data_IF_478568368508
#
_entry.id   IF_478568368508
#
_cell.length_a   1.000
_cell.length_b   1.000
_cell.length_c   1.000
_cell.angle_alpha   90.00
_cell.angle_beta   90.00
_cell.angle_gamma   90.00
#
_symmetry.space_group_name_H-M   'P 1'
#
loop_
_entity.id
_entity.type
_entity.pdbx_description
1 polymer ?
#
# COMPACT_ATOMS: atom_id res chain seq x y z
N UNK A 1 0.49 -13.24 -16.02
CA UNK A 1 1.24 -13.47 -14.57
C UNK A 1 1.98 -12.23 -14.42
N UNK A 2 1.62 -12.30 -12.96
CA UNK A 2 1.95 -10.32 -12.48
C UNK A 2 1.22 -9.66 -13.26
N UNK A 3 -0.16 -9.54 -12.75
CA UNK A 3 -1.48 -8.08 -12.98
C UNK A 3 -0.61 -7.03 -12.76
N UNK A 4 0.14 -5.65 -13.38
CA UNK A 4 -0.43 -4.25 -13.15
C UNK A 4 -1.56 -4.01 -12.41
N UNK A 5 -2.11 -4.45 -11.76
CA UNK A 5 -3.12 -4.03 -10.81
C UNK A 5 -1.91 -3.57 -9.38
N UNK A 6 -2.37 -1.98 -9.36
CA UNK A 6 -1.91 -1.33 -7.99
C UNK A 6 -1.35 -1.88 -7.51
N UNK A 7 0.14 -0.81 -7.40
CA UNK A 7 1.33 -0.83 -6.72
C UNK A 7 0.46 -0.40 -5.56
N UNK A 8 -0.57 -0.43 -5.53
CA UNK A 8 -1.27 -0.68 -3.62
C UNK A 8 -1.73 -1.69 -3.37
N UNK A 9 -1.54 -2.79 -3.34
CA UNK A 9 -1.60 -4.06 -3.04
C UNK A 9 -0.20 -4.62 -2.00
N UNK A 10 0.27 -3.98 -1.45
CA UNK A 10 0.96 -4.87 -0.59
C UNK A 10 0.96 -4.50 1.11
N UNK A 11 -0.26 -4.33 1.66
CA UNK A 11 -0.33 -4.01 3.12
C UNK A 11 -2.15 -3.86 3.49
N UNK A 12 -2.19 -5.07 3.44
CA UNK A 12 -3.81 -5.29 3.73
C UNK A 12 -4.53 -5.99 3.92
N UNK A 13 -3.38 -7.53 4.50
CA UNK A 13 -3.50 -8.64 5.17
C UNK A 13 -4.18 -7.85 6.72
N UNK A 14 -5.68 -7.58 6.85
CA UNK A 14 -6.47 -8.19 7.34
C UNK A 14 -7.36 -8.17 6.90
N UNK A 15 -7.59 -10.01 7.82
CA UNK A 15 -8.57 -10.53 8.08
C UNK A 15 -10.20 -10.03 7.01
N UNK A 16 -10.26 -10.93 5.94
CA UNK A 16 -11.22 -11.72 5.45
C UNK A 16 -11.59 -12.69 5.80
N UNK A 17 -12.17 -12.69 7.28
CA UNK A 17 -12.66 -14.36 7.60
C UNK A 17 -14.30 -13.24 8.24
N UNK A 18 -15.48 -14.23 7.43
CA UNK A 18 -16.31 -14.36 8.30
C UNK A 18 -17.53 -13.00 7.80
N UNK A 19 -18.23 -13.52 6.82
CA UNK A 19 -19.39 -13.07 6.34
C UNK A 19 -20.46 -14.88 6.39
N UNK A 20 -20.55 -14.39 8.01
CA UNK A 20 -21.20 -16.02 8.04
C UNK A 20 -22.39 -14.65 8.37
N UNK A 21 -24.07 -15.75 7.72
CA UNK A 21 -25.33 -15.24 7.73
C UNK A 21 -25.44 -14.30 9.41
N UNK A 22 -26.14 -13.40 9.35
CA UNK A 22 -26.76 -13.09 10.12
C UNK A 22 -27.88 -13.80 11.61
N UNK A 23 -27.11 -14.34 12.65
CA UNK A 23 -28.13 -14.89 13.65
C UNK A 23 -28.03 -13.62 14.79
N UNK A 24 -28.95 -12.92 14.95
CA UNK A 24 -29.31 -12.19 16.23
C UNK A 24 -28.56 -12.87 17.19
N UNK A 25 -27.43 -12.81 17.56
CA UNK A 25 -26.83 -12.61 19.07
C UNK A 25 -26.36 -11.35 19.53
N UNK A 26 -27.22 -10.81 20.25
CA UNK A 26 -27.50 -9.43 21.01
C UNK A 26 -25.57 -8.92 21.77
N UNK A 27 -24.57 -8.60 21.55
CA UNK A 27 -23.49 -8.34 21.70
C UNK A 27 -24.43 -7.64 23.14
N UNK A 28 -24.47 -8.51 24.40
CA UNK A 28 -24.48 -7.62 25.98
C UNK A 28 -23.36 -6.56 25.91
N UNK A 29 -23.71 -5.03 25.72
CA UNK A 29 -23.17 -4.06 26.52
C UNK A 29 -23.04 -4.41 27.47
N UNK A 30 -21.74 -4.82 28.44
CA UNK A 30 -21.27 -5.02 29.86
C UNK A 30 -20.80 -3.53 30.04
N UNK A 31 -21.53 -3.04 30.75
CA UNK A 31 -21.03 -1.73 31.68
C UNK A 31 -19.76 -1.70 32.60
N UNK A 32 -19.02 -0.72 32.36
CA UNK A 32 -18.15 -0.28 33.67
C UNK A 32 -16.97 -0.57 34.05
N UNK A 33 -15.87 -0.89 33.23
CA UNK A 33 -14.42 -0.92 33.58
C UNK A 33 -14.42 0.08 34.64
N UNK A 34 -14.94 0.05 36.09
CA UNK A 34 -14.15 0.81 37.37
C UNK A 34 -12.89 0.60 37.51
N UNK A 35 -12.23 1.61 37.22
CA UNK A 35 -10.82 2.43 38.19
C UNK A 35 -11.36 1.64 39.60
N UNK A 36 -11.63 1.25 40.28
CA UNK A 36 -11.65 0.48 41.80
C UNK A 36 -10.64 0.93 42.26
N UNK A 37 -10.33 1.94 43.57
CA UNK A 37 -9.75 2.23 44.60
C UNK A 37 -10.43 1.21 45.96
N UNK A 38 -9.14 0.40 45.63
CA UNK A 38 -9.01 -1.15 46.83
C UNK A 38 -8.83 -0.85 48.19
N UNK A 39 -10.25 -1.09 49.03
CA UNK A 39 -10.01 -1.65 50.04
C UNK A 39 -10.25 -3.08 49.68
N UNK A 40 -9.30 -3.90 50.23
CA UNK A 40 -9.15 -5.06 50.18
C UNK A 40 -8.43 -5.86 48.86
N UNK A 41 -7.53 -5.73 48.87
CA UNK A 41 -6.38 -6.39 47.55
C UNK A 41 -6.29 -8.24 48.28
N UNK A 42 -6.17 -8.12 48.87
CA UNK A 42 -6.50 -9.51 49.81
C UNK A 42 -7.27 -10.83 48.68
N UNK A 43 -8.85 -10.31 48.73
CA UNK A 43 -9.60 -11.17 48.47
C UNK A 43 -10.04 -11.31 46.98
N UNK A 44 -9.51 -10.73 45.97
CA UNK A 44 -9.67 -10.79 44.44
C UNK A 44 -8.71 -12.08 44.30
N UNK A 45 -7.46 -12.10 44.74
CA UNK A 45 -6.99 -13.18 44.26
C UNK A 45 -7.56 -14.38 44.51
N UNK A 46 -8.49 -14.66 45.35
CA UNK A 46 -8.67 -16.44 45.85
C UNK A 46 -9.94 -16.27 44.49
N UNK A 47 -10.61 -15.33 44.15
CA UNK A 47 -12.03 -15.54 43.21
C UNK A 47 -11.30 -16.15 41.52
N UNK A 48 -10.10 -16.41 41.41
CA UNK A 48 -9.32 -15.60 39.70
C UNK A 48 -9.30 -17.72 39.28
N UNK A 49 -8.59 -18.65 40.82
CA UNK A 49 -8.10 -19.55 40.75
C UNK A 49 -9.17 -20.49 39.63
N UNK A 50 -10.19 -20.44 39.07
CA UNK A 50 -11.32 -21.49 38.60
C UNK A 50 -11.11 -21.67 37.52
N UNK A 51 -10.40 -20.51 36.14
CA UNK A 51 -11.12 -20.20 35.11
C UNK A 51 -9.57 -21.18 34.28
N UNK A 52 -8.52 -21.54 34.89
CA UNK A 52 -7.47 -21.92 34.68
C UNK A 52 -6.53 -21.44 33.67
N UNK A 53 -6.68 -19.75 33.46
CA UNK A 53 -5.66 -19.49 32.69
C UNK A 53 -4.64 -18.74 33.74
N UNK A 54 -3.24 -18.56 33.44
CA UNK A 54 -1.94 -18.42 33.85
C UNK A 54 -2.31 -16.56 34.14
N UNK A 55 -2.47 -15.92 35.03
CA UNK A 55 -2.93 -14.66 34.96
C UNK A 55 -1.47 -14.03 35.88
N UNK A 56 -0.85 -13.45 35.01
CA UNK A 56 0.25 -12.55 35.58
C UNK A 56 0.11 -11.57 36.27
N UNK A 57 0.42 -11.14 37.08
CA UNK A 57 0.35 -9.64 38.29
C UNK A 57 1.48 -8.74 38.14
N UNK A 58 1.17 -7.82 37.55
CA UNK A 58 1.99 -6.55 36.59
C UNK A 58 1.92 -5.57 37.93
N UNK A 59 2.76 -5.37 38.82
CA UNK A 59 2.98 -4.08 39.97
C UNK A 59 3.73 -2.67 39.13
N UNK A 60 2.93 -1.75 39.11
CA UNK A 60 3.91 -0.35 39.17
C UNK A 60 4.32 0.17 40.18
N UNK A 61 5.25 0.48 40.36
CA UNK A 61 5.70 1.19 41.36
C UNK A 61 6.13 2.55 40.97
N UNK A 62 5.55 3.11 42.36
CA UNK A 62 5.82 4.89 42.09
C UNK A 62 7.07 5.75 42.19
N UNK A 63 6.97 6.67 41.09
CA UNK A 63 7.99 8.03 41.43
C UNK A 63 8.19 7.78 39.77
N UNK A 64 7.93 7.30 38.67
CA UNK A 64 8.18 7.47 37.24
C UNK A 64 7.00 6.90 36.76
N UNK A 65 6.42 7.34 35.55
CA UNK A 65 4.95 7.54 35.00
C UNK A 65 5.00 5.98 34.10
N UNK A 66 4.08 5.56 34.08
CA UNK A 66 4.09 4.38 33.28
C UNK A 66 3.17 4.46 32.31
N UNK A 67 3.63 3.76 30.92
CA UNK A 67 2.57 3.91 29.56
C UNK A 67 2.07 2.28 29.63
N UNK A 68 0.93 1.49 29.10
CA UNK A 68 0.73 0.78 29.05
C UNK A 68 0.37 0.77 27.80
N UNK A 69 0.70 -0.41 26.86
CA UNK A 69 0.05 -0.52 25.47
C UNK A 69 -0.21 -1.65 25.67
N UNK A 70 -1.60 -1.89 25.36
CA UNK A 70 -2.70 -3.59 25.99
C UNK A 70 -3.27 -3.80 24.34
N UNK A 71 -2.95 -5.21 23.87
CA UNK A 71 -3.52 -5.95 22.95
C UNK A 71 -3.62 -7.39 23.13
N UNK A 72 -4.50 -7.34 23.80
CA UNK A 72 -4.73 -9.42 24.04
C UNK A 72 -6.03 -9.72 23.39
N UNK A 73 -5.60 -10.73 22.88
CA UNK A 73 -6.52 -11.71 21.93
C UNK A 73 -6.33 -13.04 22.54
N UNK A 74 -7.42 -14.00 22.12
CA UNK A 74 -7.40 -15.33 21.95
C UNK A 74 -6.14 -15.72 21.26
N UNK A 75 -4.86 -16.94 22.28
CA UNK A 75 -3.78 -17.23 21.25
C UNK A 75 -2.74 -16.17 21.41
N UNK A 76 -2.77 -14.93 21.82
CA UNK A 76 -1.20 -14.40 21.33
C UNK A 76 -0.63 -14.63 22.55
N UNK A 77 -0.37 -15.50 23.91
CA UNK A 77 0.43 -15.40 24.47
C UNK A 77 1.80 -16.08 23.87
N UNK A 78 2.98 -15.47 24.28
CA UNK A 78 4.43 -15.27 23.62
C UNK A 78 4.55 -14.82 22.04
N UNK A 79 3.43 -14.28 21.75
CA UNK A 79 3.75 -13.76 20.58
C UNK A 79 4.42 -11.93 20.60
N UNK A 80 5.80 -12.61 19.75
CA UNK A 80 6.36 -10.96 19.73
C UNK A 80 5.59 -10.87 18.31
N UNK A 81 4.45 -9.88 17.95
CA UNK A 81 4.08 -9.47 17.24
C UNK A 81 5.35 -8.72 16.37
N UNK A 82 5.92 -8.83 15.02
CA UNK A 82 6.98 -8.22 14.34
C UNK A 82 6.26 -7.45 13.83
N UNK A 83 5.95 -6.14 14.23
CA UNK A 83 5.35 -4.93 13.94
C UNK A 83 4.77 -4.06 14.64
N UNK A 84 4.46 -3.98 15.75
CA UNK A 84 3.30 -3.07 16.76
C UNK A 84 4.11 -2.42 17.73
N UNK A 85 5.42 -2.02 17.36
CA UNK A 85 6.14 -0.66 18.37
C UNK A 85 5.49 0.60 17.62
N UNK A 86 5.07 0.65 16.43
CA UNK A 86 4.50 1.88 16.16
C UNK A 86 3.98 3.16 17.02
N UNK A 87 3.04 2.60 17.55
CA UNK A 87 2.66 3.60 19.29
C UNK A 87 3.97 3.92 20.08
N UNK A 88 4.61 2.88 20.91
CA UNK A 88 6.01 3.12 21.44
C UNK A 88 6.65 3.55 20.76
N UNK A 89 7.66 3.48 19.59
CA UNK A 89 7.90 4.43 18.95
C UNK A 89 7.77 5.64 18.68
N UNK A 90 6.84 6.09 18.50
CA UNK A 90 5.82 7.24 18.35
C UNK A 90 5.83 8.34 19.63
N UNK A 91 5.51 7.59 21.03
CA UNK A 91 5.74 7.47 22.42
C UNK A 91 7.42 8.29 22.39
N UNK A 92 8.27 7.27 22.19
CA UNK A 92 9.61 7.61 22.30
C UNK A 92 10.26 8.90 21.43
N UNK A 93 9.64 8.73 20.26
CA UNK A 93 9.80 9.91 20.11
C UNK A 93 9.43 11.24 20.51
N UNK A 94 8.23 11.13 20.22
CA UNK A 94 7.59 12.47 21.16
C UNK A 94 7.88 12.99 22.45
N UNK A 95 8.54 12.14 23.03
CA UNK A 95 8.61 12.32 24.76
C UNK A 95 9.90 11.76 25.22
N UNK A 96 10.73 11.03 24.63
CA UNK A 96 12.18 10.71 24.96
C UNK A 96 12.05 9.46 25.31
N UNK A 97 13.03 8.32 25.25
CA UNK A 97 13.21 6.93 25.42
C UNK A 97 12.85 6.97 27.17
N UNK A 98 13.73 7.96 27.91
CA UNK A 98 13.42 7.88 29.58
C UNK A 98 12.43 8.99 30.25
N UNK A 99 11.66 9.23 29.30
CA UNK A 99 10.16 9.79 30.16
C UNK A 99 9.82 8.83 30.40
N UNK A 100 9.25 7.50 30.44
CA UNK A 100 8.04 6.94 31.06
C UNK A 100 8.65 5.45 30.74
N UNK A 101 8.12 4.63 31.54
CA UNK A 101 8.41 2.74 31.53
C UNK A 101 7.04 2.45 30.50
N UNK A 102 7.49 2.22 29.47
CA UNK A 102 6.30 2.07 28.40
C UNK A 102 6.71 0.37 28.12
N UNK A 103 5.35 -0.41 28.65
CA UNK A 103 5.24 -1.69 28.34
C UNK A 103 4.53 -1.95 27.50
N UNK A 104 4.63 -2.54 26.59
CA UNK A 104 2.94 -3.95 25.93
C UNK A 104 2.53 -5.08 26.60
N UNK A 105 1.79 -4.79 26.48
CA UNK A 105 1.34 -6.53 26.76
C UNK A 105 -0.21 -7.24 26.37
N UNK A 106 0.12 -7.98 25.94
CA UNK A 106 -0.19 -9.18 25.03
C UNK A 106 -1.18 -10.32 25.74
N UNK A 107 -0.80 -10.29 27.10
CA UNK A 107 -1.39 -11.74 27.75
C UNK A 107 -2.22 -10.97 29.26
N UNK A 108 -3.22 -11.73 29.29
CA UNK A 108 -4.00 -11.50 30.43
C UNK A 108 -3.59 -10.93 32.00
N UNK A 109 -3.70 -10.13 32.40
CA UNK A 109 -2.76 -9.39 33.36
C UNK A 109 -3.92 -9.13 34.24
N UNK A 110 -3.12 -9.30 35.45
CA UNK A 110 -3.53 -8.49 36.62
C UNK A 110 -2.97 -7.23 36.78
N UNK A 111 -3.13 -5.70 36.71
CA UNK A 111 -2.28 -4.67 36.80
C UNK A 111 -2.33 -3.77 38.28
N UNK A 112 -1.59 -4.06 39.17
CA UNK A 112 -1.51 -2.96 40.38
C UNK A 112 -0.36 -1.69 40.63
N UNK A 113 -1.07 -0.48 40.69
CA UNK A 113 -0.25 0.42 40.94
C UNK A 113 -0.01 0.73 42.58
N UNK A 114 0.81 1.64 43.14
CA UNK A 114 1.36 1.63 44.24
C UNK A 114 0.27 2.60 44.72
N UNK A 115 -0.43 3.00 44.22
CA UNK A 115 -1.63 4.37 45.25
C UNK A 115 -2.88 2.59 45.51
N UNK A 116 -2.90 1.79 45.21
CA UNK A 116 -3.70 0.35 45.33
C UNK A 116 -4.71 0.25 44.46
N UNK A 117 -5.16 1.50 43.13
CA UNK A 117 -5.90 0.87 42.30
C UNK A 117 -5.30 0.11 41.49
N UNK A 118 -6.35 -0.66 40.79
CA UNK A 118 -5.93 -1.52 40.06
C UNK A 118 -6.53 -2.32 38.91
N UNK A 119 -6.18 -2.61 37.67
CA UNK A 119 -6.57 -3.12 36.60
C UNK A 119 -7.00 -4.53 36.02
N UNK A 120 -7.93 -4.83 36.22
CA UNK A 120 -8.61 -6.51 35.69
C UNK A 120 -8.48 -6.45 34.34
N UNK A 121 -7.47 -7.41 33.71
CA UNK A 121 -7.69 -7.64 32.48
C UNK A 121 -7.77 -8.77 32.26
N UNK A 122 -8.62 -10.09 33.08
CA UNK A 122 -8.25 -11.63 33.08
C UNK A 122 -9.71 -11.88 32.28
N UNK A 123 -10.80 -11.37 32.01
CA UNK A 123 -12.05 -11.71 31.42
C UNK A 123 -11.54 -12.72 30.49
N UNK A 124 -12.03 -14.00 30.47
CA UNK A 124 -12.30 -14.90 29.35
C UNK A 124 -12.51 -14.87 27.80
N UNK A 125 -11.99 -15.04 27.04
CA UNK A 125 -12.30 -15.12 25.63
C UNK A 125 -12.80 -13.73 24.94
N UNK A 126 -12.84 -12.67 25.66
CA UNK A 126 -12.59 -11.16 24.82
C UNK A 126 -11.02 -10.67 24.13
N UNK A 127 -11.14 -10.58 22.96
CA UNK A 127 -10.21 -9.09 22.90
C UNK A 127 -10.27 -7.90 22.65
N UNK A 128 -9.30 -7.20 23.90
CA UNK A 128 -9.27 -6.40 24.76
C UNK A 128 -7.66 -5.03 23.73
N UNK A 129 -8.10 -3.97 23.17
CA UNK A 129 -7.26 -2.99 22.97
C UNK A 129 -7.23 -1.55 23.93
N UNK A 130 -6.40 -0.93 24.68
CA UNK A 130 -6.42 -0.33 25.75
C UNK A 130 -5.05 0.74 25.35
N UNK A 131 -5.06 1.87 25.97
CA UNK A 131 -3.96 2.23 26.57
C UNK A 131 -3.63 3.01 27.69
N UNK A 132 -2.71 2.40 28.39
CA UNK A 132 -3.28 2.80 30.26
C UNK A 132 -2.05 4.00 30.44
N UNK A 133 -2.31 4.91 31.26
CA UNK A 133 -1.11 6.07 31.76
C UNK A 133 -1.31 6.14 33.25
N UNK A 134 -0.31 6.01 33.50
CA UNK A 134 -0.62 6.67 35.21
C UNK A 134 0.56 7.70 35.42
N UNK A 135 0.53 8.45 36.09
CA UNK A 135 2.12 9.59 36.22
C UNK A 135 3.00 8.87 37.22
N UNK A 136 2.79 7.63 38.05
CA UNK A 136 3.60 7.51 38.86
C UNK A 136 3.50 8.06 40.47
N UNK A 137 2.19 9.21 40.73
CA UNK A 137 2.38 9.99 41.76
C UNK A 137 1.11 9.24 42.51
N UNK A 138 1.45 8.94 44.28
CA UNK A 138 0.36 8.24 44.46
C UNK A 138 -1.04 8.99 44.81
N UNK A 139 -1.04 10.29 44.61
CA UNK A 139 -2.16 10.91 44.22
C UNK A 139 -3.15 11.16 43.22
N UNK A 140 -2.33 10.45 42.00
CA UNK A 140 -3.18 10.17 40.82
C UNK A 140 -3.57 8.79 40.15
N UNK A 141 -4.53 8.86 39.64
CA UNK A 141 -5.57 8.27 38.96
C UNK A 141 -4.89 7.52 37.85
N UNK A 142 -4.61 5.88 37.64
CA UNK A 142 -4.88 5.04 36.47
C UNK A 142 -6.22 5.95 35.41
N UNK A 143 -5.66 6.14 34.28
CA UNK A 143 -6.51 6.71 33.69
C UNK A 143 -6.33 5.58 31.76
N UNK A 144 -7.09 5.79 31.49
CA UNK A 144 -7.55 4.90 30.09
C UNK A 144 -8.08 5.19 29.19
N UNK A 145 -7.55 4.54 27.94
CA UNK A 145 -8.08 4.56 26.97
C UNK A 145 -8.37 3.44 25.98
N UNK A 146 -9.40 3.01 25.16
CA UNK A 146 -10.04 2.18 24.83
C UNK A 146 -9.38 2.22 23.07
N UNK A 147 -8.62 1.14 22.55
CA UNK A 147 -8.48 1.36 21.22
C UNK A 147 -6.71 1.12 21.53
N UNK A 148 -5.78 0.83 20.09
CA UNK A 148 -4.45 0.96 20.88
C UNK A 148 -3.46 2.05 19.79
N UNK A 149 -4.01 2.94 19.23
CA UNK A 149 -3.82 4.19 18.57
C UNK A 149 -3.95 5.78 19.14
N UNK A 150 -2.81 6.39 18.87
CA UNK A 150 -3.17 7.75 19.37
C UNK A 150 -2.59 7.95 20.80
N UNK A 151 -1.70 6.90 20.96
CA UNK A 151 -1.22 7.10 22.80
C UNK A 151 -0.17 8.17 23.08
N UNK A 152 0.46 8.84 21.83
CA UNK A 152 1.52 10.37 22.19
C UNK A 152 -0.15 11.29 22.31
N UNK A 153 -1.13 11.11 22.20
CA UNK A 153 -2.17 12.44 21.94
C UNK A 153 -2.54 11.96 23.88
N UNK A 154 -3.31 10.80 23.79
CA UNK A 154 -3.50 10.73 25.26
C UNK A 154 -2.47 10.85 26.22
N UNK A 155 -1.31 10.38 26.07
CA UNK A 155 -0.17 10.62 27.04
C UNK A 155 -0.20 12.02 27.51
N UNK A 156 -0.24 13.05 25.90
CA UNK A 156 -0.26 14.47 25.96
C UNK A 156 -0.66 15.20 26.75
N UNK A 157 -2.48 14.44 26.53
CA UNK A 157 -3.40 15.06 27.47
C UNK A 157 -3.09 15.12 28.96
N UNK A 158 -2.85 14.24 29.54
CA UNK A 158 -2.52 13.80 30.82
C UNK A 158 -2.04 14.53 31.34
N UNK A 159 -0.25 14.88 30.60
CA UNK A 159 0.55 16.05 31.10
C UNK A 159 0.07 16.96 30.92
N UNK A 160 -1.10 17.58 30.23
CA UNK A 160 -1.44 18.69 30.11
C UNK A 160 -0.48 19.76 29.05
N UNK A 161 0.55 18.22 27.92
CA UNK A 161 1.02 19.04 26.48
C UNK A 161 0.07 18.80 25.55
N UNK A 162 0.45 19.51 24.55
CA UNK A 162 0.06 19.76 23.13
C UNK A 162 1.08 18.63 22.54
N UNK A 163 1.08 17.17 22.31
CA UNK A 163 1.87 16.59 20.98
C UNK A 163 1.12 15.51 20.53
N UNK A 164 1.36 15.72 18.83
CA UNK A 164 0.77 14.66 18.04
C UNK A 164 1.88 13.85 17.40
N UNK A 165 1.46 12.64 17.37
CA UNK A 165 1.89 11.63 16.80
C UNK A 165 2.11 11.82 15.56
N UNK A 166 3.30 11.52 14.43
CA UNK A 166 3.61 11.95 13.17
C UNK A 166 2.60 11.66 12.27
N UNK A 167 1.69 10.65 12.71
CA UNK A 167 0.37 9.96 11.29
C UNK A 167 -0.48 11.09 11.40
N UNK A 168 -0.75 11.73 12.82
CA UNK A 168 -1.77 12.50 12.61
C UNK A 168 -1.09 13.58 12.01
N UNK A 169 -0.22 13.94 12.57
CA UNK A 169 0.59 15.64 11.73
C UNK A 169 0.27 15.34 10.67
N UNK A 170 0.91 14.40 10.34
CA UNK A 170 0.89 14.14 8.45
C UNK A 170 -0.46 14.02 7.62
N UNK A 171 -1.36 12.86 8.41
CA UNK A 171 -2.90 12.81 8.04
C UNK A 171 -3.14 14.15 7.70
N UNK A 172 -3.15 15.25 8.44
CA UNK A 172 -3.65 16.52 8.44
C UNK A 172 -2.92 17.75 6.82
N UNK A 173 -1.83 17.35 7.07
CA UNK A 173 -1.11 17.73 5.99
C UNK A 173 -1.85 17.33 4.86
N UNK A 174 -1.11 15.67 4.49
CA UNK A 174 -1.79 15.35 3.14
C UNK A 174 -3.61 15.65 3.12
N UNK A 175 -4.34 15.90 3.98
CA UNK A 175 -5.79 15.73 3.52
C UNK A 175 -5.90 17.36 3.53
N UNK A 176 -4.72 18.30 3.40
CA UNK A 176 -4.57 19.71 3.68
C UNK A 176 -4.33 19.68 1.66
N UNK A 177 -3.75 19.03 1.46
CA UNK A 177 -2.90 19.04 -0.10
C UNK A 177 -3.95 18.17 -0.70
N UNK A 178 -4.85 17.32 -0.50
CA UNK A 178 -5.61 16.87 -1.28
C UNK A 178 -6.79 17.63 -1.79
N UNK A 179 -7.29 18.55 -0.23
CA UNK A 179 -8.20 19.22 -0.17
C UNK A 179 -8.03 20.16 -1.59
N UNK A 180 -6.81 21.04 -1.11
CA UNK A 180 -6.61 21.86 -2.40
C UNK A 180 -6.24 21.70 -3.47
N UNK A 181 -6.98 20.37 -4.16
CA UNK A 181 -6.86 19.93 -5.40
C UNK A 181 -8.09 19.34 -6.40
N UNK A 182 -9.26 18.64 -5.43
CA UNK A 182 -10.23 18.23 -5.32
C UNK A 182 -11.30 18.88 -6.02
N UNK A 183 -11.42 20.53 -5.92
CA UNK A 183 -12.20 21.22 -7.02
C UNK A 183 -11.61 22.00 -7.95
N UNK A 184 -10.38 21.99 -8.50
CA UNK A 184 -10.23 22.24 -9.53
C UNK A 184 -10.18 21.44 -10.77
N UNK A 185 -10.86 21.78 -12.07
CA UNK A 185 -10.55 21.68 -13.03
C UNK A 185 -10.15 22.53 -14.48
N UNK A 186 -9.01 22.77 -14.20
CA UNK A 186 -8.41 23.70 -15.22
C UNK A 186 -7.33 22.81 -16.04
N UNK A 187 -7.79 22.72 -17.11
CA UNK A 187 -7.93 21.96 -18.13
C UNK A 187 -6.38 22.93 -19.07
N UNK A 188 -5.26 22.48 -19.38
CA UNK A 188 -4.19 23.16 -20.00
C UNK A 188 -3.24 22.39 -21.08
N UNK A 189 -2.71 22.72 -21.70
CA UNK A 189 -1.74 21.88 -22.72
C UNK A 189 -0.78 21.15 -21.93
N UNK A 190 -0.05 21.44 -20.79
CA UNK A 190 0.34 20.80 -20.13
C UNK A 190 -0.01 19.92 -19.26
N UNK A 191 -1.08 19.65 -18.86
CA UNK A 191 -2.08 18.63 -18.34
C UNK A 191 -2.65 17.62 -19.29
N UNK A 192 -2.67 18.15 -21.00
CA UNK A 192 -3.00 17.41 -21.90
C UNK A 192 -1.66 16.27 -22.12
N UNK A 193 -0.68 17.12 -22.08
CA UNK A 193 0.68 15.70 -21.69
C UNK A 193 0.53 15.05 -21.27
N UNK A 194 0.16 15.07 -19.57
CA UNK A 194 0.07 14.44 -18.72
C UNK A 194 -0.65 13.41 -19.13
N UNK A 195 -1.98 13.48 -19.28
CA UNK A 195 -3.10 12.57 -19.58
C UNK A 195 -2.66 11.28 -21.29
N UNK A 196 -1.85 12.08 -22.02
CA UNK A 196 -1.68 11.20 -22.85
C UNK A 196 -0.62 10.27 -22.60
N UNK A 197 0.37 11.13 -22.21
CA UNK A 197 1.48 9.62 -21.46
C UNK A 197 0.62 8.64 -20.59
N UNK A 198 -0.19 9.01 -19.52
CA UNK A 198 -0.82 8.28 -18.79
C UNK A 198 -1.96 7.75 -19.97
N UNK A 199 -2.51 7.76 -20.53
CA UNK A 199 -3.03 7.08 -21.56
C UNK A 199 -2.31 6.27 -22.54
N UNK A 200 -1.16 6.51 -23.17
CA UNK A 200 -0.38 5.54 -24.00
C UNK A 200 0.46 4.38 -22.89
N UNK A 201 0.25 4.76 -21.63
CA UNK A 201 0.92 3.55 -20.49
C UNK A 201 -0.30 2.64 -20.41
N UNK A 202 -1.91 3.17 -20.79
CA UNK A 202 -2.81 2.34 -20.55
C UNK A 202 -3.03 1.55 -21.91
N UNK A 203 -2.80 2.16 -22.86
CA UNK A 203 -3.18 1.30 -24.22
C UNK A 203 -1.86 0.40 -24.62
N UNK A 204 -0.92 0.14 -23.63
CA UNK A 204 0.09 -0.53 -24.25
C UNK A 204 -0.14 -1.87 -23.58
N UNK A 205 0.16 -3.30 -23.95
CA UNK A 205 0.21 -4.63 -23.45
C UNK A 205 1.33 -4.80 -22.28
N UNK A 206 1.20 -5.06 -20.86
CA UNK A 206 2.44 -5.14 -19.75
C UNK A 206 3.29 -5.57 -20.41
N UNK A 207 3.20 -6.51 -21.12
CA UNK A 207 4.57 -7.70 -22.37
C UNK A 207 4.96 -6.33 -23.11
N UNK A 208 5.13 -5.41 -23.37
CA UNK A 208 6.13 -4.28 -23.85
C UNK A 208 6.81 -3.46 -22.81
N UNK A 209 6.60 -3.72 -21.59
CA UNK A 209 7.64 -2.94 -20.45
C UNK A 209 8.53 -3.67 -19.79
N UNK A 210 9.39 -3.12 -19.33
CA UNK A 210 10.39 -4.07 -18.21
C UNK A 210 10.53 -3.26 -17.22
N UNK A 211 9.13 -3.83 -16.00
CA UNK A 211 9.30 -3.07 -15.05
C UNK A 211 8.43 -2.28 -15.37
N UNK A 212 8.83 -0.85 -15.18
CA UNK A 212 7.89 0.53 -15.12
C UNK A 212 8.21 1.27 -16.58
N UNK A 213 9.27 0.56 -17.48
CA UNK A 213 10.26 1.69 -19.05
C UNK A 213 9.26 0.47 -20.10
N UNK A 214 8.59 1.48 -20.75
CA UNK A 214 8.23 1.11 -22.01
C UNK A 214 9.40 1.20 -22.86
N UNK A 215 9.17 -0.33 -23.72
CA UNK A 215 10.55 -0.48 -24.11
C UNK A 215 9.73 -1.10 -25.75
N UNK A 216 8.78 -1.31 -25.75
CA UNK A 216 8.31 -1.74 -27.36
C UNK A 216 6.74 -0.78 -27.56
N UNK A 217 6.26 -0.91 -28.77
CA UNK A 217 4.78 -0.23 -28.46
C UNK A 217 4.39 1.50 -28.48
N UNK A 218 5.67 2.17 -28.18
CA UNK A 218 5.88 3.71 -27.80
C UNK A 218 4.92 4.20 -29.22
N UNK A 219 4.69 4.09 -30.60
CA UNK A 219 3.85 4.44 -31.37
C UNK A 219 2.68 2.99 -31.69
N UNK A 220 1.62 3.68 -31.43
CA UNK A 220 0.31 3.14 -31.89
C UNK A 220 -0.46 3.28 -32.96
N UNK A 221 0.23 4.80 -33.87
CA UNK A 221 -0.56 5.44 -34.79
C UNK A 221 -1.51 4.48 -35.59
N UNK A 222 -2.72 4.87 -35.58
CA UNK A 222 -4.06 4.17 -36.33
C UNK A 222 -4.04 3.00 -35.70
N UNK A 223 -3.50 2.33 -34.73
CA UNK A 223 -4.49 1.06 -34.39
C UNK A 223 -5.48 1.21 -33.37
N UNK A 224 -6.12 0.32 -34.00
CA UNK A 224 -7.80 0.80 -33.50
C UNK A 224 -8.41 -0.70 -32.03
N UNK A 225 -7.26 -1.74 -32.75
CA UNK A 225 -7.44 -3.27 -31.34
C UNK A 225 -6.18 -3.63 -31.39
N UNK A 226 -5.60 -3.87 -29.97
CA UNK A 226 -4.77 -5.32 -29.82
C UNK A 226 -5.38 -6.26 -29.38
N UNK A 227 -5.62 -7.24 -29.59
CA UNK A 227 -5.57 -8.60 -28.97
C UNK A 227 -4.30 -9.55 -28.78
N UNK A 228 -4.26 -9.79 -27.28
CA UNK A 228 -3.12 -10.31 -26.77
C UNK A 228 -3.57 -11.75 -26.29
N UNK A 229 -2.84 -12.66 -26.90
CA UNK A 229 -3.19 -14.35 -26.59
C UNK A 229 -1.79 -14.82 -25.98
N UNK A 230 -1.72 -16.12 -25.45
CA UNK A 230 -1.21 -17.15 -24.58
C UNK A 230 -1.39 -18.17 -25.09
N UNK A 231 -0.09 -18.68 -25.51
CA UNK A 231 -0.03 -20.11 -26.27
C UNK A 231 1.03 -20.92 -25.41
N UNK A 232 0.70 -21.86 -24.65
CA UNK A 232 1.95 -22.79 -23.96
C UNK A 232 2.15 -23.85 -24.97
N UNK A 233 3.46 -23.86 -25.75
CA UNK A 233 3.76 -25.00 -26.72
C UNK A 233 3.33 -25.06 -27.71
N UNK A 234 2.52 -26.11 -27.97
CA UNK A 234 1.61 -26.36 -29.53
C UNK A 234 0.05 -26.12 -28.84
N UNK A 235 0.12 -25.75 -27.71
CA UNK A 235 -1.60 -25.79 -27.44
C UNK A 235 -2.17 -24.29 -28.31
N UNK A 236 -3.86 -24.73 -28.49
CA UNK A 236 -4.41 -23.28 -29.45
C UNK A 236 -4.21 -22.26 -28.49
N UNK A 237 -4.38 -21.00 -29.42
CA UNK A 237 -4.37 -19.61 -28.75
C UNK A 237 -5.44 -19.37 -27.79
N UNK A 238 -5.42 -19.18 -26.44
CA UNK A 238 -6.27 -18.22 -25.67
C UNK A 238 -5.79 -17.04 -25.75
N UNK A 239 -7.21 -16.62 -25.93
CA UNK A 239 -7.21 -15.09 -26.06
C UNK A 239 -7.10 -14.24 -24.43
N UNK A 240 -6.32 -13.30 -24.26
CA UNK A 240 -6.12 -13.14 -22.92
C UNK A 240 -6.30 -11.84 -22.31
N UNK A 241 -6.29 -10.92 -23.40
CA UNK A 241 -6.86 -9.05 -23.30
C UNK A 241 -7.47 -8.81 -24.82
N UNK A 242 -8.25 -7.91 -24.68
CA UNK A 242 -8.39 -6.98 -25.71
C UNK A 242 -8.33 -5.30 -25.41
N UNK A 243 -7.43 -4.94 -26.18
CA UNK A 243 -7.29 -3.21 -26.03
C UNK A 243 -8.08 -2.45 -26.98
N UNK A 244 -8.94 -2.02 -27.43
CA UNK A 244 -9.69 -1.21 -27.92
C UNK A 244 -9.26 0.28 -27.73
N UNK A 245 -9.12 1.03 -29.05
CA UNK A 245 -8.31 2.86 -29.13
C UNK A 245 -9.02 2.98 -29.65
N UNK A 246 -9.33 4.53 -29.89
CA UNK A 246 -9.77 5.24 -30.55
C UNK A 246 -8.73 6.14 -31.26
N UNK A 247 -9.36 7.07 -32.71
CA UNK A 247 -8.51 7.08 -33.40
C UNK A 247 -6.86 7.87 -33.36
N UNK A 248 -7.27 8.57 -31.58
CA UNK A 248 -5.84 9.52 -31.30
C UNK A 248 -5.12 8.22 -30.79
N UNK A 249 -5.12 6.52 -30.53
CA UNK A 249 -4.55 5.78 -29.78
C UNK A 249 -4.89 5.69 -28.68
N UNK A 250 -5.94 6.34 -27.81
CA UNK A 250 -6.28 6.35 -26.43
C UNK A 250 -7.09 4.87 -25.97
N UNK A 251 -7.04 4.69 -25.10
CA UNK A 251 -7.98 3.46 -25.02
C UNK A 251 -9.43 3.57 -24.62
N UNK A 252 -10.37 3.35 -24.87
CA UNK A 252 -11.75 3.23 -25.18
C UNK A 252 -11.86 1.96 -24.10
N UNK A 253 -12.03 1.01 -24.73
CA UNK A 253 -11.98 -0.46 -23.36
C UNK A 253 -10.84 -1.39 -23.58
N UNK A 254 -10.81 -1.96 -22.38
CA UNK A 254 -10.03 -3.31 -21.86
C UNK A 254 -10.84 -4.16 -21.40
N UNK A 255 -10.38 -5.31 -21.94
CA UNK A 255 -11.16 -6.80 -21.90
C UNK A 255 -10.20 -7.57 -21.10
N UNK A 256 -10.82 -8.09 -20.45
CA UNK A 256 -9.80 -9.29 -19.45
C UNK A 256 -10.64 -10.88 -19.31
N UNK A 257 -10.30 -11.61 -20.56
CA UNK A 257 -11.23 -12.91 -20.77
C UNK A 257 -10.74 -13.50 -19.93
N UNK A 258 -10.10 -13.78 -18.71
CA UNK A 258 -9.97 -14.81 -17.70
C UNK A 258 -10.05 -14.91 -16.22
N UNK A 259 -10.07 -13.47 -16.11
CA UNK A 259 -11.00 -12.77 -15.22
C UNK A 259 -12.48 -12.08 -15.21
N UNK A 260 -12.95 -11.98 -16.74
CA UNK A 260 -13.73 -11.27 -17.48
C UNK A 260 -14.05 -10.02 -16.75
N UNK A 261 -13.11 -9.66 -16.83
CA UNK A 261 -12.81 -7.55 -15.70
C UNK A 261 -13.04 -6.65 -17.18
N UNK A 262 -13.67 -5.70 -17.20
CA UNK A 262 -13.95 -4.76 -18.12
C UNK A 262 -13.19 -3.46 -17.77
N UNK A 263 -12.62 -2.84 -18.70
CA UNK A 263 -12.36 -1.45 -17.73
C UNK A 263 -12.90 -0.90 -19.31
N UNK A 264 -13.85 0.25 -18.62
CA UNK A 264 -14.15 1.70 -19.79
C UNK A 264 -13.56 3.03 -19.50
N UNK A 265 -13.30 3.70 -20.09
CA UNK A 265 -12.47 5.06 -20.55
C UNK A 265 -13.44 5.63 -21.31
N UNK A 266 -13.73 6.86 -20.15
CA UNK A 266 -15.03 7.82 -20.48
C UNK A 266 -14.39 9.06 -21.01
N UNK A 267 -14.51 9.74 -21.82
CA UNK A 267 -14.00 10.89 -22.48
C UNK A 267 -14.96 12.41 -22.21
N UNK A 268 -14.70 13.15 -22.71
CA UNK A 268 -15.75 14.35 -22.73
C UNK A 268 -14.85 15.73 -23.13
N UNK A 269 -15.22 15.82 -24.17
CA UNK A 269 -14.11 16.58 -25.39
C UNK A 269 -12.63 16.58 -25.62
N UNK A 270 -12.78 14.77 -25.73
CA UNK A 270 -11.17 14.50 -25.66
C UNK A 270 -10.68 14.38 -24.41
N UNK A 271 -11.20 14.69 -23.55
CA UNK A 271 -10.54 14.98 -22.35
C UNK A 271 -11.06 13.96 -21.52
N UNK A 272 -9.85 13.06 -20.45
CA UNK A 272 -10.43 11.70 -19.66
C UNK A 272 -11.23 12.46 -18.35
N UNK A 273 -12.15 11.96 -18.42
CA UNK A 273 -13.27 12.35 -17.24
C UNK A 273 -13.27 10.75 -16.34
N UNK A 274 -13.25 9.83 -16.12
CA UNK A 274 -13.38 8.61 -15.89
C UNK A 274 -12.71 7.36 -16.28
N UNK A 275 -12.01 6.36 -15.83
CA UNK A 275 -12.21 4.89 -16.02
C UNK A 275 -13.17 4.39 -14.85
N UNK A 276 -13.86 3.60 -15.31
CA UNK A 276 -14.77 2.14 -15.19
C UNK A 276 -14.46 1.11 -14.83
N UNK A 277 -14.16 0.61 -13.74
CA UNK A 277 -14.04 -1.11 -13.72
C UNK A 277 -15.11 -1.36 -12.93
N UNK A 278 -14.91 -3.28 -13.28
CA UNK A 278 -16.13 -3.76 -12.63
C UNK A 278 -16.69 -3.27 -10.56
N UNK A 279 -15.33 -2.88 -10.47
CA UNK A 279 -15.88 -2.75 -8.85
C UNK A 279 -15.91 -1.51 -8.21
N UNK A 280 -14.94 -0.50 -9.15
CA UNK A 280 -14.41 0.99 -8.96
C UNK A 280 -14.84 2.17 -9.86
N UNK A 281 -15.27 3.25 -9.77
CA UNK A 281 -14.44 4.37 -10.82
C UNK A 281 -13.88 5.35 -10.37
N UNK A 282 -12.79 5.77 -10.81
CA UNK A 282 -11.49 6.78 -11.30
C UNK A 282 -12.30 7.49 -11.36
N UNK A 283 -11.80 9.18 -10.68
CA UNK A 283 -12.62 9.93 -11.48
C UNK A 283 -10.97 10.78 -12.34
N UNK A 284 -11.43 11.86 -13.26
CA UNK A 284 -9.92 12.72 -13.13
C UNK A 284 -10.42 14.17 -13.06
N UNK A 285 -9.32 14.79 -12.64
CA UNK A 285 -9.40 16.22 -12.46
C UNK A 285 -8.12 17.16 -12.86
N UNK A 286 -8.27 18.17 -13.11
CA UNK A 286 -7.15 18.36 -14.03
C UNK A 286 -6.49 20.09 -13.12
N UNK A 287 -4.92 20.54 -12.97
CA UNK A 287 -5.06 21.44 -12.51
C UNK A 287 -4.03 22.05 -12.81
N UNK A 288 -3.65 22.79 -14.24
CA UNK A 288 -2.31 22.92 -14.62
C UNK A 288 -1.82 22.04 -15.14
N UNK A 289 -0.63 21.95 -14.61
CA UNK A 289 0.22 20.94 -15.11
C UNK A 289 0.36 19.41 -14.93
N UNK A 290 -1.03 19.33 -13.65
CA UNK A 290 -0.89 18.15 -13.42
C UNK A 290 -2.27 17.36 -13.73
N UNK A 291 -2.78 16.08 -13.55
CA UNK A 291 -3.46 15.31 -13.36
C UNK A 291 -3.83 14.54 -12.29
N UNK A 292 -5.46 14.77 -11.96
CA UNK A 292 -5.69 13.91 -10.70
C UNK A 292 -6.58 13.14 -10.93
N UNK A 293 -5.89 11.69 -10.38
CA UNK A 293 -7.11 10.46 -10.57
C UNK A 293 -7.80 10.44 -8.75
N UNK A 294 -8.81 9.83 -8.66
CA UNK A 294 -9.53 9.85 -7.25
C UNK A 294 -10.23 8.56 -7.72
N UNK A 295 -10.43 7.73 -6.72
CA UNK A 295 -10.64 6.71 -6.22
C UNK A 295 -11.35 6.12 -5.03
N UNK A 296 -12.77 6.02 -4.90
CA UNK A 296 -13.23 5.38 -3.42
C UNK A 296 -13.26 4.17 -3.18
N UNK A 297 -12.40 3.43 -2.39
CA UNK A 297 -12.22 2.42 -1.91
C UNK A 297 -13.14 1.78 -1.25
N UNK A 298 -14.16 2.40 -0.78
CA UNK A 298 -15.27 2.32 0.32
C UNK A 298 -14.97 2.27 1.64
N UNK A 299 -14.16 2.37 2.36
CA UNK A 299 -13.20 2.85 3.45
C UNK A 299 -12.27 3.79 3.78
N UNK A 300 -11.53 4.18 2.48
CA UNK A 300 -10.75 5.42 2.44
C UNK A 300 -10.90 6.09 0.61
N UNK A 301 -10.31 6.96 0.22
CA UNK A 301 -10.19 7.54 -0.74
C UNK A 301 -8.81 7.46 -1.01
N UNK A 302 -8.70 6.58 -2.09
CA UNK A 302 -7.26 7.16 -3.15
C UNK A 302 -7.29 8.40 -4.14
N UNK A 303 -6.23 8.92 -4.33
CA UNK A 303 -5.94 10.14 -4.85
C UNK A 303 -4.03 10.24 -5.42
N UNK A 304 -4.31 9.77 -6.90
CA UNK A 304 -3.08 10.12 -7.43
C UNK A 304 -3.02 11.05 -8.19
N UNK A 305 -2.06 11.90 -7.72
CA UNK A 305 -1.35 13.10 -8.70
C UNK A 305 -0.42 12.87 -9.69
N UNK A 306 -0.86 13.01 -10.96
CA UNK A 306 0.11 12.62 -11.84
C UNK A 306 1.08 13.99 -12.64
N UNK A 307 2.36 13.97 -12.92
CA UNK A 307 3.27 14.46 -13.59
C UNK A 307 3.89 14.64 -14.67
N UNK A 308 4.18 15.17 -15.75
CA UNK A 308 5.50 14.55 -16.13
C UNK A 308 6.56 15.42 -16.20
N UNK A 309 7.80 15.02 -16.06
CA UNK A 309 8.68 15.35 -15.72
C UNK A 309 10.07 14.43 -16.91
N UNK A 310 10.52 15.72 -17.64
CA UNK A 310 11.77 14.91 -18.47
C UNK A 310 11.04 13.24 -18.48
N UNK A 311 10.15 13.63 -19.38
CA UNK A 311 9.51 13.35 -20.36
C UNK A 311 8.51 11.65 -19.32
N UNK A 312 8.94 11.52 -18.25
CA UNK A 312 8.38 10.04 -17.50
C UNK A 312 7.38 10.90 -16.23
N UNK A 313 6.27 9.90 -16.88
CA UNK A 313 4.83 10.39 -15.40
C UNK A 313 5.54 10.04 -14.24
N UNK A 314 5.40 10.69 -12.96
CA UNK A 314 5.83 10.83 -12.10
C UNK A 314 4.54 10.74 -10.93
N UNK A 315 4.17 9.54 -10.30
CA UNK A 315 2.87 9.78 -9.47
C UNK A 315 3.22 10.09 -8.17
N UNK A 316 2.09 11.18 -7.34
CA UNK A 316 2.34 11.03 -6.07
C UNK A 316 1.07 10.82 -5.53
N UNK A 317 0.67 10.13 -4.61
CA UNK A 317 -0.26 8.84 -4.21
C UNK A 317 -0.73 9.39 -3.19
N UNK A 318 -1.88 9.32 -1.89
CA UNK A 318 -2.35 9.56 -0.86
C UNK A 318 -3.64 8.72 -0.63
N UNK A 319 -3.46 7.76 0.37
CA UNK A 319 -4.68 6.61 0.72
C UNK A 319 -5.26 7.49 1.58
N UNK A 320 -6.68 7.91 2.64
CA UNK A 320 -7.04 8.82 3.06
C UNK A 320 -8.07 8.09 3.60
N UNK A 321 -7.66 7.82 5.27
CA UNK A 321 -9.82 7.23 5.56
C UNK A 321 -10.36 8.06 6.16
N UNK A 322 -11.47 7.58 5.21
CA UNK A 322 -12.80 8.51 5.35
C UNK A 322 -13.53 8.86 7.20
N UNK A 323 -12.86 8.18 7.78
CA UNK A 323 -13.22 8.29 9.21
C UNK A 323 -11.67 8.93 10.05
N UNK A 324 -12.22 9.55 10.54
CA UNK A 324 -11.55 10.83 11.61
C UNK A 324 -10.30 9.53 12.63
N UNK A 325 -10.78 8.63 13.00
CA UNK A 325 -10.20 7.66 14.02
C UNK A 325 -9.33 6.73 13.57
N UNK A 326 -9.00 6.89 11.94
CA UNK A 326 -7.66 5.96 11.69
C UNK A 326 -6.92 6.71 10.63
N UNK A 327 -6.46 7.92 11.24
CA UNK A 327 -4.97 8.34 10.74
C UNK A 327 -3.98 7.79 10.51
N UNK A 328 -3.85 6.32 11.66
CA UNK A 328 -2.71 5.73 11.56
C UNK A 328 -2.60 4.79 10.19
N UNK A 329 -3.84 4.40 9.51
CA UNK A 329 -3.61 4.18 8.07
C UNK A 329 -3.79 4.77 6.98
N UNK A 330 -3.75 6.08 7.01
CA UNK A 330 -3.34 7.00 6.09
C UNK A 330 -1.88 6.59 5.47
N UNK A 331 -1.76 6.58 4.15
CA UNK A 331 -0.55 6.63 3.47
C UNK A 331 -0.53 7.67 2.82
N UNK A 332 1.14 7.55 2.15
CA UNK A 332 1.89 8.78 1.29
C UNK A 332 2.93 8.04 0.46
N UNK A 333 2.96 7.90 -1.02
CA UNK A 333 3.81 7.72 -1.81
C UNK A 333 4.05 8.93 -2.83
N UNK A 334 5.48 8.33 -3.15
CA UNK A 334 5.58 9.70 -4.17
C UNK A 334 7.13 9.43 -5.06
N UNK A 335 6.86 9.42 -6.24
CA UNK A 335 7.75 8.56 -7.26
C UNK A 335 8.67 10.16 -7.44
N UNK A 336 9.93 10.33 -7.18
CA UNK A 336 10.96 11.13 -8.02
C UNK A 336 11.81 10.70 -8.82
N UNK A 337 12.50 12.04 -9.74
CA UNK A 337 13.18 11.41 -10.94
C UNK A 337 14.60 12.40 -9.92
N UNK A 338 15.79 11.12 -9.61
CA UNK A 338 16.90 11.90 -9.21
C UNK A 338 17.88 10.78 -9.76
N UNK A 339 19.26 11.78 -9.72
CA UNK A 339 20.43 11.45 -10.36
C UNK A 339 20.02 10.33 -11.95
N UNK A 340 18.56 10.90 -12.62
CA UNK A 340 18.35 9.56 -13.64
C UNK A 340 18.05 8.63 -13.41
N UNK A 341 17.61 8.44 -11.89
CA UNK A 341 16.82 7.49 -11.79
C UNK A 341 15.37 7.38 -11.03
N UNK A 342 14.46 6.97 -11.34
CA UNK A 342 13.30 6.72 -10.73
C UNK A 342 13.23 6.53 -9.12
N UNK A 343 12.94 7.38 -8.44
CA UNK A 343 12.91 6.60 -6.33
C UNK A 343 11.50 6.92 -6.34
N UNK A 344 11.18 5.30 -5.94
CA UNK A 344 9.62 5.42 -5.11
C UNK A 344 9.80 5.93 -3.23
N UNK A 345 9.24 6.54 -2.91
CA UNK A 345 9.06 7.01 -1.55
C UNK A 345 7.97 6.42 -1.13
N UNK A 346 7.67 5.79 0.45
CA UNK A 346 6.59 5.20 0.57
C UNK A 346 6.50 5.91 2.17
N UNK A 347 5.66 7.05 2.53
CA UNK A 347 6.23 7.62 3.67
C UNK A 347 7.17 8.21 4.14
N UNK A 348 8.24 8.71 3.32
CA UNK A 348 9.09 9.26 3.17
C UNK A 348 10.59 8.80 3.28
N UNK A 349 9.86 7.39 3.27
CA UNK A 349 11.19 6.37 3.03
C UNK A 349 10.96 5.52 2.25
N UNK A 350 12.54 5.79 1.21
CA UNK A 350 12.89 5.17 0.01
C UNK A 350 12.97 3.67 0.16
N UNK A 351 11.71 3.28 -0.84
CA UNK A 351 11.08 2.11 -0.65
C UNK A 351 11.81 1.09 -2.24
N UNK A 352 12.22 1.67 -3.15
CA UNK A 352 12.78 1.53 -4.51
C UNK A 352 13.93 2.25 -5.61
N UNK A 353 14.51 2.36 -6.17
CA UNK A 353 15.25 2.82 -7.23
C UNK A 353 15.28 2.35 -8.77
N UNK A 354 15.10 2.80 -9.62
CA UNK A 354 14.56 2.34 -10.93
C UNK A 354 15.31 2.90 -11.69
N UNK A 355 16.57 2.46 -11.94
CA UNK A 355 17.36 3.06 -13.23
C UNK A 355 17.23 2.14 -14.49
N UNK A 356 17.43 3.34 -15.62
CA UNK A 356 17.60 2.66 -16.99
C UNK A 356 18.32 3.62 -17.32
N UNK A 357 19.18 2.80 -18.98
CA UNK A 357 20.03 3.95 -20.16
C UNK A 357 19.08 4.62 -21.16
N UNK A 358 17.85 4.42 -21.15
CA UNK A 358 16.71 5.27 -21.98
C UNK A 358 16.25 4.22 -22.59
N UNK A 359 14.77 4.14 -23.00
CA UNK A 359 14.02 3.25 -23.59
C UNK A 359 14.34 3.12 -25.22
N UNK A 360 15.68 3.60 -25.92
CA UNK A 360 16.58 3.48 -27.39
C UNK A 360 17.26 3.14 -27.19
N UNK A 361 18.30 2.68 -26.14
CA UNK A 361 19.82 2.57 -26.18
C UNK A 361 20.09 1.30 -25.82
N UNK A 362 20.22 0.52 -27.08
CA UNK A 362 20.47 -0.82 -27.03
C UNK A 362 22.03 -1.37 -26.88
N UNK A 363 22.86 -2.20 -25.72
CA UNK A 363 21.96 -2.98 -24.70
C UNK A 363 21.09 -1.90 -23.83
N UNK A 364 19.92 -2.19 -23.54
CA UNK A 364 18.76 -1.98 -22.98
C UNK A 364 19.44 -2.26 -21.43
N UNK A 365 20.15 -1.50 -20.53
CA UNK A 365 19.96 -1.93 -19.12
C UNK A 365 18.92 -1.30 -18.04
N UNK A 366 18.54 -2.01 -17.11
CA UNK A 366 17.61 -1.68 -16.75
C UNK A 366 17.82 -2.25 -14.93
N UNK A 367 18.04 -1.57 -14.25
CA UNK A 367 18.13 -1.70 -12.12
C UNK A 367 17.21 -1.17 -11.51
N UNK A 368 16.73 -2.60 -10.87
CA UNK A 368 15.66 -2.09 -10.04
C UNK A 368 16.52 -2.89 -8.39
N UNK A 369 15.85 -2.05 -7.43
CA UNK A 369 16.70 -2.30 -6.55
C UNK A 369 15.69 -1.91 -5.46
N UNK A 370 15.17 -2.57 -4.50
CA UNK A 370 14.08 -2.62 -3.12
C UNK A 370 14.96 -2.29 -1.91
N UNK A 371 13.95 -1.18 -1.27
CA UNK A 371 15.15 -1.27 0.74
C UNK A 371 13.79 -1.91 1.16
N UNK A 372 14.03 -2.07 2.37
CA UNK A 372 13.26 -2.41 4.06
C UNK A 372 14.21 -2.10 5.16
N UNK A 373 13.40 -1.28 5.77
CA UNK A 373 14.44 -0.86 7.07
C UNK A 373 15.98 0.15 6.47
N UNK A 374 16.16 0.62 5.38
CA UNK A 374 17.43 1.06 5.09
C UNK A 374 18.34 0.30 4.00
N UNK A 375 17.99 -1.12 4.06
CA UNK A 375 18.68 -1.83 3.78
C UNK A 375 18.19 -2.32 2.50
N UNK A 376 19.14 -2.83 1.43
CA UNK A 376 18.84 -3.17 0.38
C UNK A 376 18.06 -4.77 0.25
N UNK A 377 16.93 -5.17 0.19
CA UNK A 377 16.33 -6.17 0.44
C UNK A 377 16.44 -7.24 -0.88
N UNK A 378 16.24 -6.80 -2.45
CA UNK A 378 16.33 -7.32 -3.36
C UNK A 378 17.12 -6.34 -4.65
N UNK A 379 17.94 -6.74 -5.27
CA UNK A 379 18.37 -6.17 -6.26
C UNK A 379 18.13 -6.81 -7.70
N UNK A 380 18.09 -6.42 -9.12
CA UNK A 380 17.60 -7.25 -10.16
C UNK A 380 18.25 -5.97 -11.36
N UNK A 381 19.13 -6.94 -12.40
CA UNK A 381 19.64 -6.12 -13.37
C UNK A 381 18.96 -7.13 -14.84
N UNK A 382 18.06 -6.59 -15.90
CA UNK A 382 17.70 -6.59 -16.84
C UNK A 382 19.00 -6.01 -18.11
N UNK A 383 19.44 -6.99 -19.03
CA UNK A 383 19.85 -6.31 -20.05
C UNK A 383 19.16 -6.91 -20.61
N UNK A 384 18.56 -5.99 -22.40
CA UNK A 384 18.25 -6.75 -23.95
C UNK A 384 18.87 -5.81 -24.67
N UNK A 385 19.32 -6.92 -25.23
CA UNK A 385 20.11 -6.73 -26.67
C UNK A 385 19.14 -6.58 -27.73
N UNK A 386 19.87 -5.89 -29.24
CA UNK A 386 19.23 -6.11 -30.27
C UNK A 386 20.22 -7.36 -30.86
N UNK A 387 19.26 -8.14 -31.54
CA UNK A 387 19.90 -9.41 -32.51
C UNK A 387 19.77 -9.10 -33.53
N UNK A 388 18.81 -8.18 -34.04
CA UNK A 388 18.58 -8.00 -35.98
C UNK A 388 17.48 -6.88 -35.80
N UNK A 389 17.36 -6.38 -36.83
CA UNK A 389 16.79 -5.08 -36.79
C UNK A 389 15.22 -4.80 -35.94
N UNK A 390 14.67 -6.37 -36.09
CA UNK A 390 13.47 -6.72 -35.86
C UNK A 390 13.46 -7.81 -34.48
N UNK A 391 14.35 -7.92 -33.85
CA UNK A 391 14.68 -9.11 -32.73
C UNK A 391 15.30 -8.51 -31.62
N UNK A 392 15.04 -8.72 -30.55
CA UNK A 392 15.59 -8.38 -29.15
C UNK A 392 15.75 -9.51 -28.12
N UNK A 393 17.20 -10.08 -27.38
CA UNK A 393 16.83 -10.97 -26.52
C UNK A 393 17.19 -10.35 -25.36
N UNK A 394 16.11 -10.68 -24.22
CA UNK A 394 16.76 -10.46 -22.93
C UNK A 394 17.59 -11.01 -22.06
N UNK A 395 18.35 -10.67 -21.23
CA UNK A 395 19.19 -11.50 -20.12
C UNK A 395 19.14 -11.02 -18.61
N UNK A 396 18.84 -11.73 -17.85
CA UNK A 396 18.72 -11.37 -16.21
C UNK A 396 19.46 -11.72 -15.09
N UNK A 397 20.14 -10.95 -14.33
CA UNK A 397 21.00 -11.14 -13.48
C UNK A 397 20.32 -10.81 -11.93
N UNK A 398 20.30 -12.21 -11.10
CA UNK A 398 20.19 -11.75 -9.59
C UNK A 398 20.70 -10.63 -8.96
N UNK A 399 20.59 -10.56 -7.51
CA UNK A 399 21.19 -9.86 -6.49
C UNK A 399 22.87 -10.35 -6.13
N UNK A 400 23.22 -11.50 -6.48
CA UNK A 400 24.44 -12.17 -6.11
C UNK A 400 25.17 -12.49 -7.63
N UNK A 401 24.53 -11.14 -8.81
CA UNK A 401 25.24 -11.03 -9.96
C UNK A 401 25.20 -12.60 -10.90
N UNK A 402 24.69 -13.81 -10.30
CA UNK A 402 24.48 -14.92 -11.02
C UNK A 402 23.68 -14.57 -12.08
N UNK A 403 24.05 -14.99 -13.57
CA UNK A 403 23.12 -14.89 -14.93
C UNK A 403 21.88 -15.61 -14.52
N UNK A 404 20.72 -15.98 -14.62
CA UNK A 404 19.66 -16.34 -14.95
C UNK A 404 19.81 -16.76 -16.27
N UNK A 405 19.35 -18.40 -16.88
CA UNK A 405 19.02 -18.86 -18.11
C UNK A 405 18.41 -19.18 -18.67
N UNK A 406 17.14 -17.90 -18.01
CA UNK A 406 16.01 -17.71 -18.82
C UNK A 406 16.09 -17.05 -19.40
N UNK A 407 15.81 -16.87 -21.04
CA UNK A 407 15.70 -15.86 -21.65
C UNK A 407 14.60 -15.51 -22.41
N UNK A 408 14.36 -14.60 -22.49
CA UNK A 408 13.08 -13.85 -23.30
C UNK A 408 13.44 -13.42 -24.47
N UNK A 409 12.48 -13.62 -25.63
CA UNK A 409 12.99 -13.15 -27.36
C UNK A 409 11.87 -12.64 -27.22
N UNK A 410 11.95 -11.04 -28.07
CA UNK A 410 10.99 -10.30 -28.58
C UNK A 410 11.14 -10.05 -30.25
N UNK A 411 9.77 -9.94 -31.06
CA UNK A 411 9.91 -10.05 -32.46
C UNK A 411 9.04 -9.24 -32.66
N UNK A 412 9.51 -7.85 -33.12
CA UNK A 412 8.50 -6.99 -33.75
C UNK A 412 7.86 -7.07 -35.14
N UNK A 413 7.23 -6.64 -35.87
CA UNK A 413 6.17 -6.40 -37.12
C UNK A 413 7.27 -5.71 -37.85
N UNK A 414 6.45 -5.63 -38.71
CA UNK A 414 6.91 -4.32 -40.13
C UNK A 414 6.42 -2.79 -39.80
N UNK A 415 5.56 -3.00 -38.51
CA UNK A 415 5.05 -1.54 -37.91
C UNK A 415 6.19 -1.47 -36.87
N UNK A 416 6.79 -2.05 -36.95
CA UNK A 416 7.76 -2.15 -35.34
C UNK A 416 7.20 -1.91 -34.21
N UNK A 417 5.97 -2.90 -34.18
CA UNK A 417 5.26 -3.21 -33.22
C UNK A 417 5.43 -4.63 -32.31
N UNK A 418 5.80 -4.73 -31.30
CA UNK A 418 6.03 -6.02 -30.61
C UNK A 418 4.87 -7.60 -31.18
N UNK A 419 4.79 -7.83 -31.90
CA UNK A 419 4.14 -9.06 -32.37
C UNK A 419 4.11 -10.11 -31.75
N UNK A 420 5.37 -10.56 -31.21
CA UNK A 420 5.87 -12.42 -30.36
C UNK A 420 6.86 -11.85 -29.08
N UNK A 421 6.68 -12.35 -28.35
CA UNK A 421 7.60 -12.90 -26.90
C UNK A 421 7.57 -14.25 -26.65
N UNK A 422 8.84 -14.66 -26.73
CA UNK A 422 9.16 -16.06 -26.14
C UNK A 422 9.73 -15.82 -24.77
N UNK A 423 8.74 -16.88 -23.75
CA UNK A 423 9.73 -17.04 -22.09
C UNK A 423 10.02 -18.31 -22.41
N UNK A 424 11.69 -19.05 -22.27
CA UNK A 424 12.19 -20.26 -21.65
C UNK A 424 12.41 -20.36 -20.30
N UNK A 425 11.03 -21.49 -19.96
CA UNK A 425 11.48 -21.72 -18.66
C UNK A 425 11.41 -22.88 -18.10
N UNK A 426 12.54 -23.67 -17.58
CA UNK A 426 12.42 -25.01 -17.17
C UNK A 426 12.15 -25.87 -18.34
N UNK A 427 12.65 -25.28 -19.85
CA UNK A 427 12.43 -25.65 -20.80
C UNK A 427 11.03 -26.00 -21.41
N UNK A 428 10.47 -25.11 -20.53
CA UNK A 428 8.96 -24.88 -20.95
C UNK A 428 9.05 -23.15 -21.96
N UNK A 429 8.67 -23.35 -23.31
CA UNK A 429 8.34 -22.57 -24.00
C UNK A 429 6.70 -21.81 -23.74
N UNK A 430 6.56 -20.88 -23.18
CA UNK A 430 5.21 -19.72 -23.56
C UNK A 430 5.14 -18.88 -24.22
N UNK A 431 4.49 -18.72 -24.92
CA UNK A 431 4.87 -17.46 -26.38
C UNK A 431 3.05 -16.68 -25.90
N UNK A 432 3.87 -15.22 -26.20
CA UNK A 432 2.57 -14.36 -25.63
C UNK A 432 2.48 -13.81 -27.72
N UNK A 433 1.20 -13.44 -27.75
CA UNK A 433 1.09 -13.38 -29.48
C UNK A 433 0.10 -12.06 -29.40
N UNK A 434 0.55 -10.62 -30.16
CA UNK A 434 -0.37 -9.62 -30.18
C UNK A 434 -0.27 -9.62 -31.49
N UNK A 435 -2.10 -9.07 -31.65
CA UNK A 435 -2.36 -9.17 -33.17
C UNK A 435 -2.86 -7.92 -32.91
N UNK A 436 -2.99 -6.81 -34.29
CA UNK A 436 -3.58 -5.62 -34.10
C UNK A 436 -4.02 -5.58 -35.89
N UNK A 437 -5.78 -4.90 -34.96
CA UNK A 437 -6.38 -4.20 -36.07
C UNK A 437 -6.34 -2.76 -36.09
N UNK A 438 -6.19 -1.81 -37.91
CA UNK A 438 -6.00 -0.42 -37.40
C UNK A 438 -7.22 0.21 -38.14
N UNK A 439 -7.37 1.31 -38.11
CA UNK A 439 -8.54 2.19 -39.00
C UNK A 439 -7.44 2.70 -40.21
N UNK A 440 -8.68 2.72 -41.20
CA UNK A 440 -8.38 2.85 -42.75
C UNK A 440 -7.84 3.90 -42.42
#
# INVERSE_FOLDING_TARGET
MRSFLSCTACILTIFASAQAKKGKKKVKTISENRVLVASDVANVAEAISSTGIKTDTLKLKSGKPYVLLIDIAPGMNNVTVAGDDQEKNELIRNFGKNMFNIIQLYSYTYIVAANGQYLNLTGEGNSYQAIVYWSGNIADDIVTQEGKVNATEFVALQRGEQKESSYAKNSKEYKKEVMSLQNKNNFTAESQKVMEAYLRLSSTPEICFIEDSQLFNKNQDKVKTINVYIKNGTEKKEKYQTIELNKQGFPVMITYFRDKGVTKFEYQNAILTSIKTQDNTTHFNYNGDKMIATTDLGGAIDTEILQVKNEQLLPKSYTIMKDNGSDNMNSFSETKLEGGCRKKYIDNILWSVNCNNGPNKFPFTHTYTSYQDGKVLQKKKYVIEKKTENTYVSSYQDSAGNPNPERDSYTLNDKNLLETCQFTKKQKIKTILLEYAYYE
#
